data_IF_716181787129
#
_entry.id   IF_716181787129
#
_cell.length_a   1.000
_cell.length_b   1.000
_cell.length_c   1.000
_cell.angle_alpha   90.00
_cell.angle_beta   90.00
_cell.angle_gamma   90.00
#
_symmetry.space_group_name_H-M   'P 1'
#
loop_
_entity.id
_entity.type
_entity.pdbx_description
1 polymer ?
#
# COMPACT_ATOMS: atom_id res chain seq x y z
N UNK A 1 -34.61 27.80 -59.24
CA UNK A 1 -34.77 26.35 -59.74
C UNK A 1 -34.05 25.49 -58.99
N UNK A 2 -34.12 24.66 -57.96
CA UNK A 2 -34.23 23.50 -58.07
C UNK A 2 -33.30 23.12 -57.37
N UNK A 3 -33.01 21.79 -56.72
CA UNK A 3 -33.82 21.25 -55.55
C UNK A 3 -33.37 20.89 -54.59
N UNK A 4 -34.45 19.97 -53.74
CA UNK A 4 -34.07 19.52 -52.45
C UNK A 4 -33.45 17.98 -52.38
N UNK A 5 -33.06 17.57 -51.54
CA UNK A 5 -32.78 15.88 -51.54
C UNK A 5 -31.97 15.66 -50.37
N UNK A 6 -33.24 15.53 -49.10
CA UNK A 6 -32.67 14.45 -47.89
C UNK A 6 -32.29 13.51 -48.40
N UNK A 7 -31.60 13.08 -47.32
CA UNK A 7 -31.20 11.51 -46.89
C UNK A 7 -30.91 10.86 -45.67
N UNK A 8 -32.37 10.93 -44.39
CA UNK A 8 -32.18 10.19 -43.22
C UNK A 8 -31.59 8.92 -43.60
N UNK A 9 -30.91 8.34 -42.64
CA UNK A 9 -30.66 6.70 -42.48
C UNK A 9 -29.55 6.82 -41.01
N UNK A 10 -29.31 5.89 -40.39
CA UNK A 10 -30.14 5.23 -39.44
C UNK A 10 -29.72 5.02 -37.61
N UNK A 11 -30.41 5.14 -36.91
CA UNK A 11 -29.40 4.66 -35.67
C UNK A 11 -29.35 3.23 -35.88
N UNK A 12 -28.20 2.86 -35.37
CA UNK A 12 -27.44 1.51 -35.14
C UNK A 12 -26.98 1.85 -33.86
N UNK A 13 -28.06 1.50 -32.39
CA UNK A 13 -27.64 1.14 -31.45
C UNK A 13 -26.99 -0.33 -31.82
N UNK A 14 -25.42 -0.19 -31.37
CA UNK A 14 -25.19 -1.55 -31.03
C UNK A 14 -25.24 -1.68 -29.59
N UNK A 15 -26.22 -2.15 -28.63
CA UNK A 15 -26.44 -2.88 -27.63
C UNK A 15 -25.42 -4.08 -27.38
N UNK A 16 -23.68 -3.71 -26.86
CA UNK A 16 -23.25 -4.71 -26.80
C UNK A 16 -23.59 -5.22 -25.78
N UNK A 17 -24.32 -6.24 -24.99
CA UNK A 17 -24.28 -7.15 -24.03
C UNK A 17 -23.33 -7.65 -24.30
N UNK A 18 -21.95 -7.04 -22.91
CA UNK A 18 -20.95 -8.14 -22.97
C UNK A 18 -21.79 -8.44 -21.75
N UNK A 19 -21.85 -10.13 -22.02
CA UNK A 19 -22.16 -11.45 -21.34
C UNK A 19 -21.49 -11.45 -19.62
N UNK A 20 -22.28 -10.89 -18.65
CA UNK A 20 -21.95 -11.48 -17.13
C UNK A 20 -21.32 -12.68 -17.33
N UNK A 21 -19.71 -13.26 -17.97
CA UNK A 21 -19.13 -14.33 -17.91
C UNK A 21 -19.08 -14.27 -16.25
N UNK A 22 -19.29 -15.32 -15.90
CA UNK A 22 -18.68 -15.70 -14.44
C UNK A 22 -17.45 -16.40 -14.46
N UNK A 23 -16.27 -15.81 -14.29
CA UNK A 23 -15.11 -16.08 -14.51
C UNK A 23 -14.71 -16.70 -13.27
N UNK A 24 -15.18 -17.37 -12.85
CA UNK A 24 -14.40 -18.52 -11.35
C UNK A 24 -12.91 -17.98 -11.52
N UNK A 25 -12.62 -17.52 -10.80
CA UNK A 25 -10.98 -17.39 -10.58
C UNK A 25 -10.75 -17.45 -8.71
N UNK A 26 -10.77 -18.67 -8.59
CA UNK A 26 -9.87 -18.32 -7.11
C UNK A 26 -8.65 -17.97 -6.73
N UNK A 27 -8.95 -16.95 -6.90
CA UNK A 27 -8.18 -15.88 -5.80
C UNK A 27 -8.41 -15.49 -5.09
N UNK A 28 -7.82 -15.19 -3.71
CA UNK A 28 -8.30 -14.64 -2.66
C UNK A 28 -7.47 -13.18 -2.18
N UNK A 29 -8.04 -12.62 -3.21
CA UNK A 29 -8.09 -10.99 -3.34
C UNK A 29 -9.00 -10.57 -1.94
N UNK A 30 -8.48 -10.35 -1.35
CA UNK A 30 -8.91 -9.63 0.19
C UNK A 30 -10.65 -8.97 0.31
N UNK A 31 -10.99 -9.18 0.52
CA UNK A 31 -12.63 -8.41 0.66
C UNK A 31 -12.22 -7.17 0.34
N UNK A 32 -12.83 -6.41 -1.43
CA UNK A 32 -12.46 -5.60 -1.76
C UNK A 32 -11.68 -4.75 -1.95
N UNK A 33 -10.50 -5.15 -1.99
CA UNK A 33 -9.45 -4.88 -2.82
C UNK A 33 -9.30 -5.37 -4.51
N UNK A 34 -8.81 -4.79 -5.60
CA UNK A 34 -8.69 -5.06 -6.88
C UNK A 34 -7.07 -5.63 -6.99
N UNK A 35 -7.55 -6.76 -7.43
CA UNK A 35 -6.01 -8.11 -8.07
C UNK A 35 -4.70 -7.01 -8.09
N UNK A 36 -5.03 -5.89 -9.24
CA UNK A 36 -3.94 -4.51 -9.80
C UNK A 36 -3.97 -3.73 -8.70
N UNK A 37 -4.82 -3.44 -7.77
CA UNK A 37 -4.87 -2.47 -6.42
C UNK A 37 -3.98 -3.29 -5.15
N UNK A 38 -4.29 -4.49 -4.95
CA UNK A 38 -3.36 -5.42 -4.26
C UNK A 38 -1.94 -5.95 -4.86
N UNK A 39 -1.92 -5.86 -6.03
CA UNK A 39 -0.19 -5.89 -6.43
C UNK A 39 0.66 -4.35 -6.39
N UNK A 40 -0.09 -3.42 -6.51
CA UNK A 40 0.59 -1.86 -6.26
C UNK A 40 0.56 -1.99 -5.48
N UNK A 41 -0.09 -2.47 -4.05
CA UNK A 41 -0.13 -1.60 -2.84
C UNK A 41 1.27 -2.80 -1.92
N UNK A 42 0.83 -4.01 -2.79
CA UNK A 42 1.72 -4.96 -1.84
C UNK A 42 3.32 -4.74 -2.10
N UNK A 43 3.82 -4.15 -4.02
CA UNK A 43 5.09 -3.07 -4.16
C UNK A 43 5.76 -2.08 -3.65
N UNK A 44 4.71 -1.46 -3.44
CA UNK A 44 5.22 -0.07 -2.96
C UNK A 44 5.36 -0.44 -1.25
N UNK A 45 4.62 -1.27 -0.44
CA UNK A 45 5.06 -1.15 0.89
C UNK A 45 6.21 -2.35 0.80
N UNK A 46 6.50 -3.12 -0.33
CA UNK A 46 8.02 -4.30 0.01
C UNK A 46 8.84 -3.18 -0.49
N UNK A 47 8.91 -2.22 -0.86
CA UNK A 47 10.08 -1.13 -1.65
C UNK A 47 10.13 -0.08 -0.46
N UNK A 48 9.04 0.32 0.14
CA UNK A 48 9.22 1.20 1.38
C UNK A 48 10.36 0.68 2.49
N UNK A 49 10.05 -0.56 2.61
CA UNK A 49 10.52 -1.68 3.60
C UNK A 49 11.99 -2.07 3.28
N UNK A 50 11.98 -2.16 2.34
CA UNK A 50 13.14 -2.94 1.30
C UNK A 50 14.42 -1.49 1.10
N UNK A 51 14.18 -0.10 0.81
CA UNK A 51 14.75 1.09 1.45
C UNK A 51 15.50 1.25 2.32
N UNK A 52 14.96 0.83 3.63
CA UNK A 52 15.30 0.97 5.12
C UNK A 52 16.27 -0.61 5.73
N UNK A 53 16.27 -1.32 4.83
CA UNK A 53 16.88 -2.96 4.78
C UNK A 53 18.21 -2.35 4.08
N UNK A 54 18.46 -1.51 2.99
CA UNK A 54 19.15 -1.15 1.85
C UNK A 54 20.03 -0.13 2.77
N UNK A 55 19.74 1.01 3.27
CA UNK A 55 20.07 1.75 4.03
C UNK A 55 19.64 3.05 3.28
N UNK A 56 18.92 3.06 2.50
CA UNK A 56 18.46 3.91 1.41
C UNK A 56 17.05 5.08 2.33
N UNK A 57 17.57 5.48 3.20
CA UNK A 57 16.84 6.27 3.75
C UNK A 57 16.21 7.23 3.45
N UNK A 58 16.99 7.97 2.36
CA UNK A 58 15.85 9.17 1.23
C UNK A 58 15.14 8.98 1.04
N UNK A 59 15.13 7.43 -0.03
CA UNK A 59 13.75 6.89 -0.57
C UNK A 59 12.77 6.53 0.39
N UNK A 60 13.19 6.00 1.62
CA UNK A 60 12.34 4.99 2.85
C UNK A 60 11.77 6.49 3.17
N UNK A 61 12.44 7.49 3.35
CA UNK A 61 11.27 8.68 4.13
C UNK A 61 10.61 9.35 3.15
N UNK A 62 10.98 9.37 1.34
CA UNK A 62 9.89 9.78 0.69
C UNK A 62 8.68 8.91 0.10
N UNK A 63 8.74 7.81 0.84
CA UNK A 63 7.82 6.72 0.84
C UNK A 63 6.36 7.25 1.89
N UNK A 64 7.18 8.12 2.56
CA UNK A 64 5.88 8.48 3.85
C UNK A 64 5.08 9.63 3.50
N UNK A 65 4.25 9.84 4.12
CA UNK A 65 3.04 11.47 4.40
C UNK A 65 3.78 11.52 4.91
N UNK A 66 3.78 13.39 5.14
CA UNK A 66 3.89 14.37 5.56
C UNK A 66 3.42 14.22 7.01
N UNK A 67 2.25 13.78 7.31
CA UNK A 67 1.65 13.14 8.66
C UNK A 67 3.16 12.13 9.37
N UNK A 68 3.10 10.78 8.67
CA UNK A 68 4.15 9.79 9.18
C UNK A 68 5.37 10.21 9.77
N UNK A 69 5.98 10.97 8.46
CA UNK A 69 7.02 12.20 9.25
C UNK A 69 7.10 12.88 10.40
N UNK A 70 5.90 13.44 10.49
CA UNK A 70 5.96 14.14 11.69
C UNK A 70 5.73 13.75 12.86
N UNK A 71 5.14 12.57 12.37
CA UNK A 71 4.80 11.62 14.12
C UNK A 71 6.19 11.30 14.54
N UNK A 72 7.17 11.18 13.91
CA UNK A 72 8.71 10.81 14.49
C UNK A 72 9.41 12.35 14.46
N UNK A 73 8.68 13.31 15.08
CA UNK A 73 8.99 14.58 14.82
C UNK A 73 10.10 15.26 13.35
N UNK A 74 9.87 14.67 12.57
CA UNK A 74 10.20 15.04 11.29
C UNK A 74 9.38 15.91 10.52
N UNK A 75 9.77 17.11 10.11
CA UNK A 75 9.29 18.25 9.18
C UNK A 75 9.94 18.20 7.97
N UNK A 76 11.34 17.54 7.76
CA UNK A 76 11.67 17.36 6.59
C UNK A 76 12.24 16.27 5.94
N UNK A 77 11.95 15.44 5.22
CA UNK A 77 13.10 14.40 4.41
C UNK A 77 14.06 14.38 4.88
N UNK A 78 15.42 15.75 4.79
CA UNK A 78 16.17 15.61 5.50
C UNK A 78 16.57 15.04 6.84
N UNK A 79 15.55 15.81 7.76
CA UNK A 79 15.70 15.18 9.01
C UNK A 79 15.04 13.88 9.30
N UNK A 80 14.49 13.45 8.44
CA UNK A 80 13.61 12.21 8.20
C UNK A 80 15.02 10.88 8.25
N UNK A 81 15.60 11.39 7.79
CA UNK A 81 16.71 10.72 7.22
C UNK A 81 17.79 10.83 8.34
N UNK A 82 17.98 12.07 8.84
CA UNK A 82 19.40 12.02 10.31
C UNK A 82 17.96 11.75 11.36
N UNK A 83 17.08 11.34 11.70
CA UNK A 83 16.50 10.41 12.67
C UNK A 83 16.74 8.99 12.42
N UNK A 84 16.34 8.44 10.91
CA UNK A 84 16.01 7.32 10.19
C UNK A 84 17.79 6.84 10.40
N UNK A 85 18.80 6.88 9.98
CA UNK A 85 19.67 7.28 9.89
C UNK A 85 20.67 6.53 11.09
N UNK A 86 20.36 6.84 12.42
CA UNK A 86 20.83 6.64 13.08
C UNK A 86 21.09 5.31 13.97
N UNK A 87 22.35 5.27 14.20
CA UNK A 87 22.70 3.60 14.52
C UNK A 87 22.21 2.82 15.04
N UNK A 88 21.14 1.83 14.52
CA UNK A 88 20.94 0.42 14.71
C UNK A 88 21.45 -0.69 15.49
N UNK A 89 21.41 -1.25 16.21
CA UNK A 89 22.16 -2.19 16.87
C UNK A 89 21.66 -3.44 15.92
N UNK A 90 22.60 -4.04 15.27
CA UNK A 90 22.74 -4.95 13.80
C UNK A 90 22.29 -4.36 12.44
N UNK A 91 23.61 -5.16 11.92
CA UNK A 91 23.04 -5.25 10.60
C UNK A 91 22.53 -6.19 9.68
N UNK A 92 21.31 -5.66 8.81
CA UNK A 92 20.25 -6.09 8.55
C UNK A 92 20.00 -6.38 7.25
N UNK A 93 21.11 -5.96 6.33
CA UNK A 93 21.55 -6.15 4.60
C UNK A 93 21.38 -7.64 4.38
N UNK A 94 20.88 -8.39 5.22
CA UNK A 94 20.59 -9.85 5.07
C UNK A 94 19.44 -10.30 4.83
N UNK A 95 18.65 -9.05 5.35
CA UNK A 95 17.35 -9.16 5.39
C UNK A 95 16.24 -9.40 3.93
N UNK A 96 15.03 -10.08 4.13
CA UNK A 96 14.40 -9.74 3.09
C UNK A 96 12.62 -9.58 3.56
N UNK A 97 11.94 -8.66 2.56
CA UNK A 97 11.25 -8.16 3.02
C UNK A 97 10.24 -9.23 2.42
N UNK A 98 8.77 -9.30 2.79
CA UNK A 98 7.48 -10.08 2.55
C UNK A 98 6.50 -9.42 2.81
N UNK A 99 5.12 -9.21 1.76
CA UNK A 99 3.85 -8.68 2.61
C UNK A 99 2.98 -9.95 2.62
N UNK A 100 1.99 -9.69 3.67
CA UNK A 100 0.59 -10.06 4.02
C UNK A 100 -0.14 -10.09 2.71
N UNK A 101 -1.34 -10.08 3.19
CA UNK A 101 -2.45 -10.05 2.53
C UNK A 101 -2.91 -8.65 2.62
N UNK A 102 -3.64 -7.46 1.61
CA UNK A 102 -4.02 -6.57 1.94
C UNK A 102 -5.00 -6.78 2.18
N UNK A 103 -5.65 -5.35 3.08
CA UNK A 103 -7.15 -5.37 3.19
C UNK A 103 -7.70 -4.10 2.80
N UNK A 104 -8.91 -3.12 2.68
CA UNK A 104 -9.32 -2.22 2.65
C UNK A 104 -9.63 -1.46 4.32
N UNK A 105 -9.49 -0.72 4.65
CA UNK A 105 -9.42 0.22 5.55
C UNK A 105 -10.15 1.48 5.64
N UNK A 106 -11.18 1.54 6.92
CA UNK A 106 -11.76 2.87 6.40
C UNK A 106 -10.97 3.76 7.34
N UNK A 107 -11.53 4.77 7.36
CA UNK A 107 -11.04 6.12 7.67
C UNK A 107 -10.84 6.27 9.63
N UNK A 108 -9.69 6.73 9.85
CA UNK A 108 -9.81 6.10 11.45
C UNK A 108 -9.10 6.98 12.15
N UNK A 109 -9.30 7.67 12.82
CA UNK A 109 -8.61 9.05 13.68
C UNK A 109 -8.37 10.51 12.89
N UNK A 110 -6.69 10.52 12.87
CA UNK A 110 -6.08 11.36 11.96
C UNK A 110 -5.82 10.61 10.59
N UNK A 111 -6.06 9.03 10.43
CA UNK A 111 -5.87 8.37 9.20
C UNK A 111 -6.94 8.46 8.14
N UNK A 112 -6.68 8.79 7.09
CA UNK A 112 -7.90 8.66 6.06
C UNK A 112 -7.81 6.99 5.59
N UNK A 113 -9.03 6.63 4.81
CA UNK A 113 -9.47 5.49 4.21
C UNK A 113 -8.10 5.31 3.34
N UNK A 114 -7.79 3.79 3.59
CA UNK A 114 -6.87 3.43 2.39
C UNK A 114 -6.52 2.07 2.64
N UNK A 115 -5.53 1.02 2.14
CA UNK A 115 -4.75 -0.10 1.72
C UNK A 115 -4.03 -1.02 2.91
N UNK A 116 -4.19 -1.41 4.00
CA UNK A 116 -3.16 -2.09 4.94
C UNK A 116 -3.02 -3.57 4.48
N UNK A 117 -1.98 -3.83 5.03
CA UNK A 117 -1.53 -4.63 5.23
C UNK A 117 0.25 -5.04 6.13
N UNK A 118 0.21 -6.36 6.14
CA UNK A 118 1.72 -6.62 7.05
C UNK A 118 2.59 -6.69 5.81
N UNK A 119 3.86 -6.29 6.43
CA UNK A 119 5.25 -6.37 5.77
C UNK A 119 5.96 -6.95 7.01
N UNK A 120 6.58 -8.05 6.30
CA UNK A 120 7.86 -8.39 7.54
C UNK A 120 9.08 -8.77 6.87
N UNK A 121 9.86 -8.34 7.94
CA UNK A 121 11.23 -8.44 7.75
C UNK A 121 11.93 -9.26 8.55
N UNK A 122 12.65 -10.39 7.72
CA UNK A 122 13.28 -11.39 8.20
C UNK A 122 15.04 -11.52 7.74
N UNK A 123 15.59 -11.54 8.86
CA UNK A 123 17.26 -11.61 8.76
C UNK A 123 17.24 -13.37 8.27
N UNK A 124 18.22 -13.96 7.25
CA UNK A 124 18.31 -14.69 6.42
C UNK A 124 19.61 -15.34 7.51
N UNK A 125 20.21 -14.68 8.10
CA UNK A 125 21.59 -14.83 8.86
C UNK A 125 21.26 -15.09 10.76
N UNK A 126 20.05 -14.14 10.86
CA UNK A 126 20.18 -14.07 12.47
C UNK A 126 18.60 -14.44 12.46
N UNK A 127 18.44 -15.05 14.00
CA UNK A 127 16.66 -14.90 14.54
C UNK A 127 15.95 -13.30 14.38
N UNK A 128 16.01 -12.86 13.82
CA UNK A 128 15.38 -11.41 13.84
C UNK A 128 14.08 -11.42 12.55
N UNK A 129 12.33 -11.36 13.54
CA UNK A 129 11.58 -11.83 12.91
C UNK A 129 10.51 -9.82 13.09
N UNK A 130 10.48 -9.13 12.42
CA UNK A 130 9.64 -8.21 12.45
C UNK A 130 8.59 -8.10 11.58
N UNK A 131 7.50 -8.12 11.91
CA UNK A 131 6.10 -7.79 11.71
C UNK A 131 5.63 -6.33 11.78
N UNK A 132 5.08 -5.56 10.59
CA UNK A 132 4.37 -4.23 10.76
C UNK A 132 3.44 -4.51 9.80
N UNK A 133 2.53 -3.47 10.60
CA UNK A 133 1.12 -3.24 10.19
C UNK A 133 1.44 -2.07 8.90
N UNK A 134 1.19 -1.60 8.07
CA UNK A 134 1.28 -0.39 7.32
C UNK A 134 -0.28 -0.27 6.76
N UNK A 135 -0.42 0.92 6.50
CA UNK A 135 -1.59 1.71 6.04
C UNK A 135 -1.06 2.89 5.20
N UNK A 136 -1.42 2.28 3.67
CA UNK A 136 -0.93 2.79 1.99
C UNK A 136 -1.90 3.90 2.01
N UNK A 137 -1.68 4.99 1.45
CA UNK A 137 -2.66 5.66 1.32
C UNK A 137 -2.90 6.54 -0.18
N UNK A 138 -3.41 6.68 -1.11
CA UNK A 138 -2.90 7.40 -2.32
C UNK A 138 -2.16 8.39 -2.02
N UNK A 139 -1.27 8.80 -2.81
CA UNK A 139 0.19 10.16 -2.90
C UNK A 139 -0.33 10.66 -3.87
N UNK A 140 0.36 12.46 -4.17
CA UNK A 140 -0.01 13.21 -5.09
C UNK A 140 0.53 12.93 -6.87
N UNK A 141 0.97 11.68 -6.82
CA UNK A 141 1.81 11.46 -7.88
C UNK A 141 0.98 10.13 -8.56
N UNK A 142 -0.22 9.60 -8.29
CA UNK A 142 -1.05 8.10 -8.59
C UNK A 142 -0.03 7.33 -7.95
N UNK A 143 0.66 7.50 -7.05
CA UNK A 143 1.41 6.46 -6.49
C UNK A 143 0.99 6.50 -5.15
N UNK A 144 1.55 5.38 -4.06
CA UNK A 144 1.04 5.38 -2.78
C UNK A 144 1.96 5.93 -1.64
N UNK A 145 1.77 6.11 -0.41
CA UNK A 145 2.68 6.35 0.25
C UNK A 145 2.08 5.55 1.73
N UNK A 146 3.00 5.02 2.28
CA UNK A 146 2.85 4.91 3.87
C UNK A 146 2.24 6.22 4.48
N UNK A 147 1.31 5.86 5.47
CA UNK A 147 0.39 7.21 6.31
C UNK A 147 0.42 6.25 7.48
N UNK A 148 0.82 5.11 8.10
CA UNK A 148 0.73 4.81 9.44
C UNK A 148 1.58 3.50 9.61
N UNK A 149 2.44 3.01 10.83
CA UNK A 149 2.73 1.94 10.67
C UNK A 149 2.46 1.63 12.08
N UNK A 150 2.32 0.57 12.24
CA UNK A 150 2.26 -0.13 13.94
C UNK A 150 3.06 -1.80 13.76
N UNK A 151 4.05 -1.95 14.73
CA UNK A 151 4.71 -3.34 15.19
C UNK A 151 3.45 -4.02 15.01
N UNK A 152 3.44 -5.30 14.64
CA UNK A 152 2.43 -6.80 14.92
C UNK A 152 3.56 -7.67 15.98
N UNK A 153 2.96 -8.06 17.21
CA UNK A 153 3.85 -8.64 18.06
C UNK A 153 3.09 -10.11 18.17
N UNK A 154 1.99 -10.37 18.09
CA UNK A 154 1.48 -11.80 18.74
C UNK A 154 0.61 -12.76 17.16
N UNK A 155 0.24 -11.48 16.44
CA UNK A 155 -0.87 -11.91 15.39
C UNK A 155 -0.44 -11.28 14.45
N UNK A 156 -0.45 -12.14 13.31
CA UNK A 156 -0.09 -11.67 11.80
C UNK A 156 -1.13 -11.51 10.70
N UNK A 157 -2.07 -11.78 10.94
CA UNK A 157 -3.68 -11.60 9.81
C UNK A 157 -4.31 -10.40 9.52
N UNK A 158 -5.35 -10.59 8.59
CA UNK A 158 -5.84 -8.89 8.32
C UNK A 158 -6.64 -8.44 9.65
N UNK A 159 -7.25 -9.50 10.36
CA UNK A 159 -7.59 -8.91 11.46
C UNK A 159 -6.64 -8.25 12.63
N UNK A 160 -5.23 -9.03 12.44
CA UNK A 160 -4.03 -8.39 13.11
C UNK A 160 -3.94 -6.87 13.22
N UNK A 161 -3.59 -6.86 12.09
CA UNK A 161 -3.48 -5.38 10.98
C UNK A 161 -4.77 -4.57 10.83
N UNK A 162 -5.39 -4.54 11.02
CA UNK A 162 -6.66 -3.76 11.31
C UNK A 162 -6.73 -3.49 12.41
N UNK A 163 -6.57 -4.31 13.80
CA UNK A 163 -6.40 -3.79 15.06
C UNK A 163 -5.22 -3.02 15.54
N UNK A 164 -3.83 -3.44 15.08
CA UNK A 164 -2.98 -2.42 15.08
C UNK A 164 -3.06 -1.04 14.64
N UNK A 165 -3.63 -1.06 13.27
CA UNK A 165 -3.77 0.21 12.79
C UNK A 165 -4.85 1.46 13.26
N UNK A 166 -6.08 0.31 13.85
CA UNK A 166 -6.68 1.07 14.93
C UNK A 166 -6.61 1.54 16.44
N UNK A 167 -5.37 0.90 16.34
CA UNK A 167 -4.55 1.42 18.26
C UNK A 167 -5.53 0.49 18.93
N UNK A 168 -5.63 -0.72 18.78
CA UNK A 168 -6.95 -1.64 19.55
C UNK A 168 -5.96 -2.85 19.66
N UNK A 169 -4.49 -3.10 19.76
CA UNK A 169 -3.63 -3.62 20.23
C UNK A 169 -2.73 -3.43 20.93
#
# INVERSE_FOLDING_TARGET
MAARGGRAVGLLVMAAILAVGGCEGDSRTAVGVSSEQAAVVKEVARDYQQASVDQDYEAACEARTKRLLRSWDADTIAECVEITSAPRVGDYRDARVSTGEPIKLPAFGPHPSGIGLRVTVRSTLGGLVKHTALRLVPGERDGWLADQAANLVDETDTGAVQAALEGRL
#
